data_IF_815283944775
#
_entry.id   IF_815283944775
#
_cell.length_a   1.000
_cell.length_b   1.000
_cell.length_c   1.000
_cell.angle_alpha   90.00
_cell.angle_beta   90.00
_cell.angle_gamma   90.00
#
_symmetry.space_group_name_H-M   'P 1'
#
loop_
_entity.id
_entity.type
_entity.pdbx_description
1 polymer ?
#
# COMPACT_ATOMS: atom_id res chain seq x y z
N UNK A 1 25.86 11.43 39.29
CA UNK A 1 24.60 12.31 39.39
C UNK A 1 23.82 12.74 37.90
N UNK A 2 23.76 11.40 37.28
CA UNK A 2 23.73 11.53 35.48
C UNK A 2 23.61 10.32 34.85
N UNK A 3 22.50 9.47 35.48
CA UNK A 3 21.47 8.60 34.72
C UNK A 3 19.95 9.21 34.30
N UNK A 4 19.39 9.98 34.97
CA UNK A 4 18.33 10.33 34.68
C UNK A 4 18.05 11.48 33.05
N UNK A 5 18.86 11.30 32.31
CA UNK A 5 18.77 12.03 30.73
C UNK A 5 18.17 11.07 30.06
N UNK A 6 18.92 9.89 30.28
CA UNK A 6 19.21 8.40 28.71
C UNK A 6 17.16 8.00 28.91
N UNK A 7 17.10 8.11 30.20
CA UNK A 7 15.49 7.50 30.06
C UNK A 7 14.35 7.94 28.94
N UNK A 8 14.41 9.22 29.27
CA UNK A 8 13.49 10.46 28.30
C UNK A 8 13.43 10.48 26.97
N UNK A 9 14.92 10.26 26.32
CA UNK A 9 15.17 9.99 25.50
C UNK A 9 14.88 8.43 24.07
N UNK A 10 14.92 7.57 25.54
CA UNK A 10 14.30 6.59 25.04
C UNK A 10 12.79 6.29 24.69
N UNK A 11 12.14 7.19 25.70
CA UNK A 11 10.62 6.95 25.49
C UNK A 11 9.95 7.73 24.39
N UNK A 12 10.35 9.06 24.35
CA UNK A 12 10.68 9.50 23.11
C UNK A 12 10.79 9.05 21.69
N UNK A 13 11.55 8.45 21.95
CA UNK A 13 11.70 7.06 20.56
C UNK A 13 10.59 6.45 20.47
N UNK A 14 10.24 5.85 21.15
CA UNK A 14 9.56 4.76 21.41
C UNK A 14 7.92 5.47 21.27
N UNK A 15 7.54 6.43 21.54
CA UNK A 15 6.44 7.06 21.05
C UNK A 15 6.19 7.76 19.83
N UNK A 16 7.94 8.23 18.89
CA UNK A 16 8.02 8.36 18.00
C UNK A 16 7.32 6.97 16.35
N UNK A 17 8.28 6.14 17.15
CA UNK A 17 8.04 4.84 15.86
C UNK A 17 6.72 4.27 16.58
N UNK A 18 5.69 4.48 17.84
CA UNK A 18 4.35 3.73 18.29
C UNK A 18 3.51 5.13 17.16
N UNK A 19 3.65 6.30 17.26
CA UNK A 19 2.75 7.23 16.58
C UNK A 19 2.83 6.68 15.21
N UNK A 20 3.94 6.45 15.08
CA UNK A 20 4.48 6.36 12.88
C UNK A 20 3.22 4.74 12.97
N UNK A 21 2.73 4.73 13.58
CA UNK A 21 1.96 2.87 13.11
C UNK A 21 2.26 1.51 14.08
N UNK A 22 3.83 1.89 14.18
CA UNK A 22 4.04 0.43 14.35
C UNK A 22 3.56 -0.06 16.12
N UNK A 23 3.20 -1.21 15.94
CA UNK A 23 2.51 -1.98 16.54
C UNK A 23 2.84 -3.29 17.67
N UNK A 24 3.59 -3.67 16.12
CA UNK A 24 4.75 -4.95 17.20
C UNK A 24 5.45 -4.74 18.66
N UNK A 25 4.87 -5.47 19.84
CA UNK A 25 5.69 -4.87 20.87
C UNK A 25 6.69 -5.87 21.00
N UNK A 26 7.42 -6.38 19.96
CA UNK A 26 8.80 -7.64 20.11
C UNK A 26 9.70 -6.51 20.00
N UNK A 27 9.15 -6.15 18.29
CA UNK A 27 9.79 -4.94 17.71
C UNK A 27 10.64 -3.76 18.19
N UNK A 28 9.62 -3.02 18.95
CA UNK A 28 9.33 -1.92 19.45
C UNK A 28 10.25 -2.42 21.19
N UNK A 29 10.27 -3.18 21.98
CA UNK A 29 10.88 -3.89 22.50
C UNK A 29 12.41 -4.47 22.49
N UNK A 30 12.54 -4.84 21.15
CA UNK A 30 13.85 -4.76 20.46
C UNK A 30 15.04 -3.28 20.47
N UNK A 31 13.88 -2.30 19.77
CA UNK A 31 14.47 -1.04 19.51
C UNK A 31 14.58 -0.46 21.02
N UNK A 32 13.79 -0.50 22.40
CA UNK A 32 13.80 -0.03 23.49
C UNK A 32 15.46 -0.47 24.09
N UNK A 33 15.50 -1.85 23.71
CA UNK A 33 17.11 -2.52 24.24
C UNK A 33 17.99 -2.11 23.51
N UNK A 34 17.96 -2.07 22.33
CA UNK A 34 19.50 -1.82 21.80
C UNK A 34 19.29 -0.13 21.73
N UNK A 35 18.87 0.87 21.69
CA UNK A 35 19.42 2.19 22.44
C UNK A 35 19.57 2.28 24.16
N UNK A 36 18.98 1.24 24.56
CA UNK A 36 19.68 1.14 26.11
C UNK A 36 21.21 0.41 26.24
N UNK A 37 21.29 -0.38 25.17
CA UNK A 37 22.26 -1.27 25.23
C UNK A 37 23.36 -1.39 23.95
N UNK A 38 24.09 -0.13 23.40
CA UNK A 38 23.95 0.32 21.84
C UNK A 38 25.19 -0.27 21.19
N UNK A 39 25.76 -1.14 22.46
CA UNK A 39 27.02 -2.11 22.65
C UNK A 39 26.91 -3.35 22.13
N UNK A 40 25.73 -3.89 22.30
CA UNK A 40 24.97 -5.33 22.76
C UNK A 40 24.28 -5.74 21.43
N UNK A 41 24.81 -7.01 21.16
CA UNK A 41 24.24 -8.32 20.11
C UNK A 41 23.40 -8.55 20.69
N UNK A 42 22.63 -9.77 19.62
CA UNK A 42 21.20 -10.22 20.40
C UNK A 42 21.38 -11.01 21.29
N UNK A 43 20.26 -11.20 22.06
CA UNK A 43 20.33 -11.72 23.40
C UNK A 43 20.27 -13.00 23.67
N UNK A 44 21.74 -13.43 24.17
CA UNK A 44 22.26 -15.04 23.76
C UNK A 44 21.00 -16.34 24.93
N UNK A 45 20.79 -17.18 23.84
CA UNK A 45 19.35 -18.17 24.89
C UNK A 45 20.19 -18.11 26.09
N UNK A 46 20.94 -18.41 26.80
CA UNK A 46 22.00 -18.67 28.18
C UNK A 46 21.78 -17.66 28.89
N UNK A 47 21.46 -15.89 28.57
CA UNK A 47 21.78 -14.49 29.26
C UNK A 47 20.49 -14.74 29.97
N UNK A 48 20.11 -15.34 30.92
CA UNK A 48 18.90 -14.98 31.69
C UNK A 48 19.14 -13.79 32.13
N UNK A 49 20.08 -12.47 32.45
CA UNK A 49 19.85 -11.31 32.82
C UNK A 49 19.63 -10.33 32.05
N UNK A 50 19.84 -10.51 30.46
CA UNK A 50 19.30 -9.78 29.55
C UNK A 50 17.71 -10.00 29.42
N UNK A 51 17.56 -11.07 28.99
CA UNK A 51 16.04 -11.63 29.28
C UNK A 51 15.07 -11.41 30.02
N UNK A 52 15.73 -10.95 31.23
CA UNK A 52 14.95 -10.81 31.81
C UNK A 52 14.60 -8.93 32.29
N UNK A 53 15.70 -8.26 31.95
CA UNK A 53 15.28 -6.53 31.32
C UNK A 53 14.75 -6.81 30.25
N UNK A 54 14.75 -7.58 28.97
CA UNK A 54 13.81 -7.10 27.80
C UNK A 54 12.29 -7.37 28.15
N UNK A 55 12.05 -8.95 28.73
CA UNK A 55 10.96 -8.70 29.18
C UNK A 55 10.27 -7.55 29.94
N UNK A 56 10.92 -7.32 30.98
CA UNK A 56 10.86 -5.70 32.14
C UNK A 56 10.21 -4.43 30.64
N UNK A 57 11.31 -4.03 29.66
CA UNK A 57 10.71 -2.95 28.95
C UNK A 57 10.15 -3.40 28.23
N UNK A 58 9.48 -4.79 27.65
CA UNK A 58 8.58 -5.26 26.97
C UNK A 58 7.24 -4.97 27.58
N UNK A 59 6.90 -5.26 29.14
CA UNK A 59 5.89 -5.22 30.06
C UNK A 59 5.84 -3.75 30.49
N UNK A 60 6.95 -2.74 31.29
CA UNK A 60 6.46 -1.23 32.19
C UNK A 60 6.93 -0.30 31.03
N UNK A 61 7.00 -0.58 29.32
CA UNK A 61 7.36 0.66 28.62
C UNK A 61 6.73 0.36 27.40
N UNK A 62 6.71 -0.79 26.80
CA UNK A 62 6.35 -0.88 25.53
C UNK A 62 4.79 -1.18 25.21
N UNK A 63 4.73 -1.87 26.06
CA UNK A 63 2.94 -2.46 26.06
C UNK A 63 2.31 -1.49 26.42
N UNK A 64 2.53 -0.28 27.58
CA UNK A 64 1.87 1.09 28.07
C UNK A 64 1.89 1.86 26.97
N UNK A 65 3.01 1.93 26.26
CA UNK A 65 3.35 3.02 25.15
C UNK A 65 2.34 2.67 23.87
N UNK A 66 2.08 1.63 23.87
CA UNK A 66 1.08 1.13 22.55
C UNK A 66 0.07 1.11 22.87
N UNK A 67 -0.64 0.53 24.22
CA UNK A 67 -1.89 0.93 24.83
C UNK A 67 -2.69 2.13 24.93
N UNK A 68 -1.68 3.13 25.11
CA UNK A 68 -1.98 4.73 25.38
C UNK A 68 -2.12 5.75 24.52
N UNK A 69 -1.75 5.31 23.48
CA UNK A 69 -1.98 5.77 22.49
C UNK A 69 -3.66 5.67 21.92
N UNK A 70 -4.51 4.52 21.92
CA UNK A 70 -5.70 4.37 21.66
C UNK A 70 -6.54 5.07 22.71
N UNK A 71 -6.03 5.72 23.87
CA UNK A 71 -7.43 5.72 24.64
C UNK A 71 -7.00 7.37 25.53
N UNK A 72 -6.27 8.27 24.61
CA UNK A 72 -6.30 9.87 24.75
C UNK A 72 -6.92 10.54 23.71
N UNK A 73 -8.04 9.99 23.29
CA UNK A 73 -8.68 10.52 22.31
C UNK A 73 -10.27 11.29 22.66
N UNK A 74 -10.17 11.93 24.17
CA UNK A 74 -11.54 12.12 24.49
C UNK A 74 -11.25 13.61 25.89
N UNK A 75 -12.25 14.82 25.24
CA UNK A 75 -11.73 15.96 26.29
C UNK A 75 -10.83 16.68 25.47
N UNK A 76 -11.08 17.40 24.71
CA UNK A 76 -10.83 18.93 24.37
C UNK A 76 -11.82 19.91 24.21
N UNK A 77 -11.76 20.93 24.64
CA UNK A 77 -12.95 22.44 24.45
C UNK A 77 -13.70 22.56 23.66
N UNK A 78 -15.34 22.84 23.84
CA UNK A 78 -16.25 23.02 22.71
C UNK A 78 -15.64 24.47 22.14
N UNK A 79 -15.89 24.98 21.14
CA UNK A 79 -15.30 25.79 19.73
C UNK A 79 -17.00 26.42 19.58
N UNK A 80 -16.96 27.99 19.61
CA UNK A 80 -17.95 28.19 19.41
C UNK A 80 -18.59 28.27 18.40
N UNK A 81 -20.12 28.38 18.31
CA UNK A 81 -21.63 27.65 17.34
C UNK A 81 -21.37 29.50 16.51
N UNK A 82 -20.23 29.48 15.45
CA UNK A 82 -20.97 30.82 14.78
C UNK A 82 -21.70 30.14 13.53
N UNK A 83 -22.61 30.93 13.12
CA UNK A 83 -23.82 30.46 12.06
C UNK A 83 -23.64 31.38 11.16
N UNK A 84 -22.97 30.88 10.03
CA UNK A 84 -22.92 32.06 8.63
C UNK A 84 -24.25 31.61 7.74
N UNK A 85 -25.00 32.71 7.70
CA UNK A 85 -25.62 32.64 6.99
C UNK A 85 -25.55 32.87 5.01
N UNK A 86 -25.54 32.18 4.10
CA UNK A 86 -25.41 32.35 3.01
C UNK A 86 -26.34 33.68 2.32
N UNK A 87 -25.55 34.44 1.58
CA UNK A 87 -26.45 35.59 0.76
C UNK A 87 -25.53 35.17 -0.67
N UNK A 88 -26.53 35.49 -1.67
CA UNK A 88 -26.31 35.39 -3.22
C UNK A 88 -25.85 36.09 -3.75
N UNK A 89 -25.13 35.63 -5.01
CA UNK A 89 -24.03 36.30 -5.62
C UNK A 89 -24.84 35.83 -7.48
N UNK A 90 -24.86 36.89 -8.08
CA UNK A 90 -25.61 36.90 -10.00
C UNK A 90 -24.90 36.49 -10.49
N UNK A 91 -25.67 35.80 -11.72
CA UNK A 91 -25.36 35.17 -12.80
C UNK A 91 -24.97 36.24 -14.24
N UNK A 92 -23.25 35.67 -14.62
CA UNK A 92 -23.69 35.96 -16.56
C UNK A 92 -22.45 35.10 -16.93
N UNK A 93 -22.89 34.27 -17.95
CA UNK A 93 -22.57 34.61 -19.17
C UNK A 93 -21.10 34.04 -19.69
N UNK A 94 -20.89 33.65 -21.50
CA UNK A 94 -21.60 31.95 -21.55
C UNK A 94 -20.72 31.99 -23.03
N UNK A 95 -19.90 31.09 -23.14
CA UNK A 95 -19.37 30.83 -24.36
C UNK A 95 -19.37 28.90 -24.41
N UNK A 96 -18.92 28.24 -25.53
CA UNK A 96 -20.20 27.27 -25.93
C UNK A 96 -19.57 25.25 -25.84
N UNK A 97 -20.64 24.67 -26.31
CA UNK A 97 -20.95 23.28 -25.75
C UNK A 97 -20.30 22.58 -25.98
N UNK A 98 -19.58 22.01 -24.85
CA UNK A 98 -19.01 20.52 -24.60
C UNK A 98 -19.53 19.89 -23.71
N UNK A 99 -21.07 18.87 -23.99
CA UNK A 99 -21.53 17.43 -23.40
C UNK A 99 -21.23 17.79 -21.35
N UNK A 100 -22.24 18.23 -20.68
CA UNK A 100 -22.80 18.74 -19.81
C UNK A 100 -23.83 17.15 -19.66
N UNK A 101 -23.56 16.76 -18.24
CA UNK A 101 -25.11 16.29 -17.90
C UNK A 101 -25.28 14.98 -16.67
N UNK A 102 -23.91 14.71 -15.80
CA UNK A 102 -24.62 14.06 -14.29
C UNK A 102 -23.40 14.78 -13.78
N UNK A 103 -23.89 15.79 -13.34
CA UNK A 103 -23.61 16.42 -11.94
C UNK A 103 -24.32 15.66 -11.07
N UNK A 104 -23.55 14.45 -10.37
CA UNK A 104 -23.88 14.16 -8.92
C UNK A 104 -24.24 14.71 -7.57
N UNK A 105 -25.66 14.07 -7.36
CA UNK A 105 -25.82 15.08 -6.15
C UNK A 105 -24.88 14.95 -5.14
N UNK A 106 -24.88 16.02 -4.58
CA UNK A 106 -23.59 15.75 -3.15
C UNK A 106 -24.48 15.25 -2.28
N UNK A 107 -23.72 13.84 -2.13
CA UNK A 107 -24.93 12.69 -1.05
C UNK A 107 -24.86 13.55 0.03
N UNK A 108 -26.03 12.86 1.02
CA UNK A 108 -25.93 13.23 2.50
C UNK A 108 -24.63 12.67 3.00
N UNK A 109 -24.17 12.65 4.16
CA UNK A 109 -23.06 12.72 5.05
C UNK A 109 -23.26 11.20 5.07
N UNK A 110 -22.63 9.69 4.79
CA UNK A 110 -23.16 8.47 5.27
C UNK A 110 -23.36 8.19 6.36
N UNK A 111 -24.39 7.68 6.80
CA UNK A 111 -23.89 7.28 8.67
C UNK A 111 -22.98 6.15 8.81
N UNK A 112 -22.90 5.65 7.63
CA UNK A 112 -21.49 4.52 7.48
C UNK A 112 -20.13 4.84 7.79
N UNK A 113 -19.54 5.81 7.68
CA UNK A 113 -18.46 6.70 7.77
C UNK A 113 -18.16 7.50 8.99
N UNK A 114 -17.63 7.05 9.52
CA UNK A 114 -17.14 7.97 11.21
C UNK A 114 -16.02 8.50 10.61
N UNK A 115 -15.75 9.66 11.31
CA UNK A 115 -14.54 11.12 11.30
C UNK A 115 -14.09 10.34 11.70
N UNK A 116 -12.62 10.67 11.62
CA UNK A 116 -11.10 10.11 11.91
C UNK A 116 -10.38 10.65 11.03
N UNK A 117 -9.89 11.75 11.71
CA UNK A 117 -9.29 12.93 11.07
C UNK A 117 -7.87 12.52 11.49
N UNK A 118 -7.13 12.48 10.34
CA UNK A 118 -5.38 11.98 10.36
C UNK A 118 -4.64 13.37 10.27
N UNK A 119 -4.76 14.67 11.01
CA UNK A 119 -4.11 15.80 10.83
C UNK A 119 -2.96 16.15 11.53
N UNK A 120 -3.12 14.86 13.05
CA UNK A 120 -1.71 14.97 13.61
C UNK A 120 -0.77 14.27 12.82
N UNK A 121 -1.09 12.92 11.93
CA UNK A 121 0.26 12.16 11.15
C UNK A 121 0.61 13.14 9.90
N UNK A 122 -0.43 14.18 9.42
CA UNK A 122 0.26 14.33 8.11
C UNK A 122 0.98 16.21 8.66
N UNK A 123 0.37 17.02 9.53
CA UNK A 123 0.90 18.27 10.29
C UNK A 123 2.21 18.24 10.41
N UNK A 124 3.39 19.14 9.78
CA UNK A 124 4.60 19.20 10.39
C UNK A 124 4.31 19.23 11.68
N UNK A 125 5.21 18.82 12.72
CA UNK A 125 5.17 18.76 14.04
C UNK A 125 6.70 19.01 14.24
N UNK A 126 6.72 19.35 15.39
CA UNK A 126 8.36 19.87 16.25
C UNK A 126 9.19 19.22 16.18
N UNK A 127 8.91 17.65 16.35
CA UNK A 127 10.02 16.40 15.73
C UNK A 127 10.32 16.22 14.75
N UNK A 128 9.94 16.82 13.52
CA UNK A 128 9.70 16.66 12.29
C UNK A 128 10.86 17.82 11.62
N UNK A 129 10.72 18.99 12.22
CA UNK A 129 11.29 20.20 12.09
C UNK A 129 12.72 20.09 12.62
N UNK A 130 12.49 19.21 13.78
CA UNK A 130 13.94 18.72 14.45
C UNK A 130 14.68 18.25 13.23
N UNK A 131 14.21 16.95 12.80
CA UNK A 131 15.04 16.35 12.25
C UNK A 131 15.44 16.58 10.53
N UNK A 132 14.64 17.78 9.99
CA UNK A 132 14.83 18.77 8.81
C UNK A 132 15.93 19.66 8.77
N UNK A 133 15.76 20.28 10.35
CA UNK A 133 17.11 21.05 10.75
C UNK A 133 18.25 20.23 11.22
N UNK A 134 18.45 19.10 11.62
CA UNK A 134 19.58 18.61 12.27
C UNK A 134 20.06 17.87 10.62
N UNK A 135 20.01 18.02 9.46
CA UNK A 135 20.34 17.13 8.38
C UNK A 135 20.34 18.58 7.57
N UNK A 136 21.64 18.67 6.54
CA UNK A 136 21.12 18.99 4.95
C UNK A 136 20.66 18.15 4.06
N UNK A 137 20.24 19.02 2.66
CA UNK A 137 19.56 18.01 1.82
C UNK A 137 20.53 17.51 1.21
N UNK A 138 21.99 18.15 1.56
CA UNK A 138 23.05 17.15 0.63
C UNK A 138 23.14 15.90 1.34
N UNK A 139 23.49 15.93 2.64
CA UNK A 139 23.26 14.59 3.88
C UNK A 139 22.20 13.59 3.70
N UNK A 140 21.53 14.09 3.71
CA UNK A 140 20.30 13.33 3.23
C UNK A 140 19.66 12.24 1.90
N UNK A 141 20.30 13.26 1.12
CA UNK A 141 20.23 12.44 -0.24
C UNK A 141 21.42 11.52 -0.20
N UNK A 142 23.35 11.89 0.92
CA UNK A 142 23.80 10.90 0.49
C UNK A 142 23.47 9.53 1.44
N UNK A 143 22.21 10.14 2.49
CA UNK A 143 21.71 8.91 3.53
C UNK A 143 20.52 7.92 2.28
N UNK A 144 20.30 8.52 1.44
CA UNK A 144 19.12 8.23 0.48
C UNK A 144 20.25 7.14 -0.40
N UNK A 145 20.90 7.24 -1.17
CA UNK A 145 22.26 6.77 -2.03
C UNK A 145 22.56 5.57 -1.30
N UNK A 146 23.26 5.49 -0.24
CA UNK A 146 23.53 4.95 1.15
C UNK A 146 22.29 3.72 1.65
N UNK A 147 21.36 4.24 1.65
CA UNK A 147 20.53 3.18 1.78
C UNK A 147 20.10 2.38 0.42
N UNK A 148 20.03 3.14 -0.30
CA UNK A 148 19.96 2.51 -1.99
C UNK A 148 20.34 1.43 -2.51
N UNK A 149 21.57 1.57 -2.06
CA UNK A 149 22.45 0.27 -1.90
C UNK A 149 22.87 -0.61 -1.14
N UNK A 150 23.21 -0.27 0.52
CA UNK A 150 22.68 -0.68 1.08
C UNK A 150 21.50 -2.01 1.45
N UNK A 151 20.37 -1.70 1.08
CA UNK A 151 19.04 -2.40 0.93
C UNK A 151 19.11 -3.69 0.74
N UNK A 152 19.72 -4.62 0.01
CA UNK A 152 19.56 -5.69 -0.84
C UNK A 152 20.09 -6.45 0.85
N UNK A 153 21.50 -6.01 0.88
CA UNK A 153 22.32 -6.20 2.68
C UNK A 153 21.38 -6.45 3.38
N UNK A 154 20.88 -5.18 3.41
CA UNK A 154 19.93 -5.43 4.49
C UNK A 154 18.75 -6.63 4.81
N UNK A 155 18.13 -6.39 3.98
CA UNK A 155 17.23 -7.70 3.57
C UNK A 155 17.53 -9.11 3.84
N UNK A 156 18.76 -9.33 3.30
CA UNK A 156 19.30 -10.62 3.11
C UNK A 156 19.81 -10.86 4.67
N UNK A 157 20.51 -10.26 5.56
CA UNK A 157 20.88 -10.46 6.78
C UNK A 157 19.24 -10.35 7.73
N UNK A 158 18.99 -9.64 7.43
CA UNK A 158 16.93 -9.09 8.41
C UNK A 158 16.34 -10.77 8.27
N UNK A 159 16.28 -11.25 6.57
CA UNK A 159 15.76 -12.56 6.15
C UNK A 159 16.61 -13.92 6.98
N UNK A 160 18.33 -13.35 7.09
CA UNK A 160 18.81 -14.81 7.61
C UNK A 160 18.73 -14.45 9.70
N UNK A 161 18.93 -13.31 9.67
CA UNK A 161 18.01 -12.89 11.71
C UNK A 161 16.76 -13.58 12.10
N UNK A 162 15.79 -13.36 11.15
CA UNK A 162 14.54 -14.31 11.35
C UNK A 162 14.61 -15.48 11.45
N UNK A 163 15.44 -16.22 10.36
CA UNK A 163 15.62 -17.71 10.63
C UNK A 163 16.16 -18.66 11.57
N UNK A 164 15.26 -18.84 12.81
CA UNK A 164 15.63 -19.97 14.03
C UNK A 164 16.49 -20.02 13.89
N UNK A 165 16.89 -20.99 12.75
CA UNK A 165 18.11 -22.25 12.77
C UNK A 165 19.68 -21.07 12.29
N UNK A 166 19.68 -20.15 12.15
CA UNK A 166 20.87 -18.88 11.35
C UNK A 166 21.43 -17.98 12.46
N UNK A 167 22.66 -18.10 12.98
CA UNK A 167 23.04 -17.62 13.93
C UNK A 167 23.68 -16.37 13.04
N UNK A 168 23.41 -14.80 12.84
CA UNK A 168 24.35 -14.27 12.24
C UNK A 168 26.00 -14.21 13.36
N UNK A 169 27.29 -13.89 12.40
CA UNK A 169 28.26 -13.27 12.83
C UNK A 169 28.26 -12.20 13.09
N UNK A 170 29.16 -11.99 14.68
CA UNK A 170 29.47 -10.39 15.41
C UNK A 170 29.39 -9.27 14.01
N UNK A 171 29.97 -9.63 12.88
CA UNK A 171 30.42 -8.64 12.10
C UNK A 171 28.54 -8.57 11.07
N UNK A 172 28.01 -9.11 10.62
CA UNK A 172 26.95 -9.44 10.24
C UNK A 172 25.82 -8.63 11.28
N UNK A 173 25.58 -8.91 12.55
CA UNK A 173 24.83 -8.33 13.51
C UNK A 173 25.07 -6.80 13.65
N UNK A 174 26.51 -6.21 14.01
CA UNK A 174 26.61 -5.11 13.54
C UNK A 174 26.54 -4.42 12.24
N UNK A 175 26.63 -4.88 10.81
CA UNK A 175 26.33 -4.53 9.97
C UNK A 175 24.89 -3.72 9.95
N UNK A 176 23.91 -5.30 10.18
CA UNK A 176 21.96 -4.86 10.27
C UNK A 176 22.23 -3.95 11.05
N UNK A 177 22.33 -3.66 12.25
CA UNK A 177 22.06 -2.63 13.24
C UNK A 177 22.91 -1.27 12.62
N UNK A 178 23.67 -1.32 11.76
CA UNK A 178 24.28 -0.09 10.92
C UNK A 178 23.40 0.56 9.85
N UNK A 179 22.43 -0.86 9.15
CA UNK A 179 22.03 -0.54 8.05
C UNK A 179 20.50 -0.18 8.49
N UNK A 180 20.04 -0.60 9.84
CA UNK A 180 18.82 -0.50 10.21
C UNK A 180 18.85 1.09 10.44
N UNK A 181 19.85 1.56 11.00
CA UNK A 181 19.99 3.14 11.47
C UNK A 181 19.79 3.61 10.54
N UNK A 182 20.76 3.78 9.45
CA UNK A 182 20.47 4.52 8.46
C UNK A 182 19.13 4.23 7.61
N UNK A 183 18.67 3.05 7.60
CA UNK A 183 17.10 3.05 7.37
C UNK A 183 16.37 4.01 7.64
N UNK A 184 16.54 3.80 9.34
CA UNK A 184 15.48 4.97 9.97
C UNK A 184 15.94 6.45 9.77
N UNK A 185 16.79 6.82 9.52
CA UNK A 185 17.13 8.18 9.23
C UNK A 185 16.48 8.86 7.88
N UNK A 186 16.71 7.58 7.16
CA UNK A 186 16.19 7.49 5.77
C UNK A 186 14.79 8.22 5.98
N UNK A 187 14.12 7.17 6.43
CA UNK A 187 12.34 6.99 6.74
C UNK A 187 12.28 8.17 7.73
N UNK A 188 12.83 8.93 8.84
CA UNK A 188 12.33 9.78 9.28
C UNK A 188 12.11 11.57 8.18
N UNK A 189 13.67 11.21 7.87
CA UNK A 189 13.70 12.51 6.76
C UNK A 189 12.49 12.86 6.12
N UNK A 190 12.43 11.37 5.11
CA UNK A 190 11.41 11.41 4.00
C UNK A 190 9.97 11.75 4.34
N UNK A 191 10.01 11.16 5.60
CA UNK A 191 8.44 11.27 5.75
C UNK A 191 8.13 12.82 5.96
N UNK A 192 8.86 13.81 7.19
CA UNK A 192 8.52 15.30 7.38
C UNK A 192 8.95 15.48 5.90
N UNK A 193 10.05 15.56 4.88
CA UNK A 193 9.92 16.26 3.36
C UNK A 193 8.10 15.85 3.06
N UNK A 194 7.98 14.71 3.13
CA UNK A 194 6.83 14.70 2.48
C UNK A 194 5.34 15.15 3.16
N UNK A 195 5.62 15.39 4.64
CA UNK A 195 4.22 16.27 5.28
C UNK A 195 4.35 17.78 4.89
N UNK A 196 6.11 18.15 4.22
CA UNK A 196 6.38 19.48 3.70
C UNK A 196 5.39 19.60 2.11
N UNK A 197 5.91 18.52 1.76
CA UNK A 197 5.12 18.43 0.16
C UNK A 197 3.73 18.28 0.44
N UNK A 198 3.22 17.34 1.62
CA UNK A 198 1.64 17.44 1.50
C UNK A 198 1.09 18.87 1.65
N UNK A 199 1.68 20.18 2.43
CA UNK A 199 1.33 20.87 2.91
C UNK A 199 1.42 21.70 1.68
N UNK A 200 2.37 22.00 0.98
CA UNK A 200 2.49 22.19 -0.24
C UNK A 200 1.48 22.18 -1.42
N UNK A 201 1.15 20.69 -1.69
CA UNK A 201 0.63 20.17 -2.79
C UNK A 201 -0.96 20.78 -2.59
N UNK A 202 -1.56 20.63 -1.21
CA UNK A 202 -2.96 20.97 -0.21
C UNK A 202 -2.90 22.39 -0.86
N UNK A 203 -2.29 23.10 0.02
CA UNK A 203 -2.19 24.68 -0.50
C UNK A 203 -2.59 25.14 -1.29
N UNK A 204 -2.09 24.50 -2.75
CA UNK A 204 -1.68 24.59 -4.14
C UNK A 204 -3.33 24.41 -4.93
N UNK A 205 -3.79 22.76 -4.23
CA UNK A 205 -4.93 22.31 -4.38
C UNK A 205 -6.33 23.65 -4.37
N UNK A 206 -5.96 24.03 -3.09
CA UNK A 206 -7.20 24.49 -1.99
C UNK A 206 -6.55 25.94 -1.87
N UNK A 207 -6.38 26.61 -2.70
CA UNK A 207 -6.09 28.15 -2.17
C UNK A 207 -6.26 28.97 -0.83
N UNK A 208 -5.63 29.11 0.19
CA UNK A 208 -6.48 29.32 1.46
C UNK A 208 -7.09 28.19 2.89
N UNK A 209 -7.19 26.68 2.24
CA UNK A 209 -7.06 25.76 3.07
C UNK A 209 -5.53 25.23 3.43
N UNK A 210 -6.00 24.67 4.62
CA UNK A 210 -4.62 24.19 5.71
C UNK A 210 -4.40 22.47 5.07
N UNK A 211 -3.70 21.48 5.93
CA UNK A 211 -3.08 20.96 5.77
C UNK A 211 -4.41 19.41 7.17
N UNK A 212 -4.95 20.77 7.90
CA UNK A 212 -5.98 20.30 9.11
C UNK A 212 -6.99 20.11 8.35
N UNK A 213 -7.57 21.68 7.26
CA UNK A 213 -8.88 21.41 6.60
C UNK A 213 -8.53 20.33 6.03
N UNK A 214 -8.10 19.53 5.20
CA UNK A 214 -7.84 18.28 4.41
C UNK A 214 -8.36 17.04 4.91
N UNK A 215 -7.06 17.19 6.14
CA UNK A 215 -7.31 15.68 6.96
C UNK A 215 -7.85 15.36 8.09
N UNK A 216 -8.81 16.32 8.13
CA UNK A 216 -10.28 16.44 9.03
C UNK A 216 -11.24 16.18 8.61
N UNK A 217 -11.06 15.68 7.11
CA UNK A 217 -12.15 15.19 6.11
C UNK A 217 -12.02 13.76 5.99
N UNK A 218 -11.03 13.07 6.77
CA UNK A 218 -10.35 11.66 6.71
C UNK A 218 -12.11 10.57 7.58
N UNK A 219 -12.44 9.65 6.68
CA UNK A 219 -13.15 8.91 7.10
C UNK A 219 -12.72 7.70 7.58
N UNK A 220 -13.40 6.79 8.10
CA UNK A 220 -12.94 5.37 8.73
C UNK A 220 -14.47 4.64 8.99
N UNK A 221 -14.48 3.76 7.64
CA UNK A 221 -15.65 2.48 7.18
C UNK A 221 -15.71 1.75 6.40
N UNK A 222 -16.55 1.03 5.86
CA UNK A 222 -16.07 -0.04 5.03
C UNK A 222 -17.09 0.13 3.34
N UNK A 223 -16.37 -0.73 2.80
CA UNK A 223 -16.74 -1.21 1.36
C UNK A 223 -16.97 -2.82 1.18
N UNK A 224 -17.81 -3.05 1.02
CA UNK A 224 -18.22 -4.54 0.84
C UNK A 224 -17.59 -5.30 2.49
N UNK A 225 -17.82 -4.88 3.92
CA UNK A 225 -17.55 -5.44 4.19
C UNK A 225 -15.60 -5.29 4.54
N UNK A 226 -15.04 -4.67 4.12
CA UNK A 226 -13.76 -4.46 4.45
C UNK A 226 -13.59 -3.35 4.73
N UNK A 227 -12.96 -3.01 5.97
CA UNK A 227 -12.49 -1.86 6.59
C UNK A 227 -11.57 -1.18 5.84
N UNK A 228 -11.78 0.30 5.86
CA UNK A 228 -11.32 0.90 5.10
C UNK A 228 -10.78 2.76 5.65
N UNK A 229 -10.01 3.61 5.86
CA UNK A 229 -9.52 4.69 6.11
C UNK A 229 -9.14 5.66 4.87
N UNK A 230 -9.81 6.55 4.46
CA UNK A 230 -9.82 7.42 3.17
C UNK A 230 -10.11 8.55 3.45
N UNK A 231 -10.12 9.62 2.23
CA UNK A 231 -10.87 10.79 2.42
C UNK A 231 -12.06 10.67 2.04
N UNK A 232 -13.20 11.82 2.31
CA UNK A 232 -14.49 11.78 2.59
C UNK A 232 -14.82 11.50 0.97
N UNK A 233 -14.20 12.44 0.05
CA UNK A 233 -14.83 12.11 -1.37
C UNK A 233 -14.27 10.63 -1.67
N UNK A 234 -13.65 10.13 -1.41
CA UNK A 234 -13.69 8.61 -1.82
C UNK A 234 -14.61 7.61 -0.92
N UNK A 235 -14.58 8.19 0.18
CA UNK A 235 -15.85 7.23 1.21
C UNK A 235 -17.11 7.60 0.57
N UNK A 236 -17.39 8.52 -0.05
CA UNK A 236 -19.15 8.49 -0.87
C UNK A 236 -18.99 8.34 -2.20
N UNK A 237 -17.69 7.70 -2.89
CA UNK A 237 -17.98 7.11 -4.65
C UNK A 237 -18.01 5.75 -3.49
N UNK A 238 -17.71 5.27 -2.90
CA UNK A 238 -17.71 3.95 -2.07
C UNK A 238 -19.01 3.50 -1.76
N UNK A 239 -19.91 4.42 -1.01
CA UNK A 239 -21.27 4.85 -0.97
C UNK A 239 -22.02 4.31 -2.18
N UNK A 240 -21.97 4.91 -3.12
CA UNK A 240 -22.39 5.05 -4.52
C UNK A 240 -22.03 3.15 -4.76
N UNK A 241 -20.43 2.99 -4.95
CA UNK A 241 -20.83 1.54 -5.54
C UNK A 241 -21.19 0.88 -4.89
N UNK A 242 -21.37 0.92 -3.60
CA UNK A 242 -21.92 0.11 -2.88
C UNK A 242 -23.27 -0.43 -3.17
N UNK A 243 -23.98 0.70 -2.91
CA UNK A 243 -25.54 1.07 -2.68
C UNK A 243 -25.63 0.48 -4.65
N UNK A 244 -25.35 0.64 -5.42
CA UNK A 244 -25.33 0.35 -6.95
C UNK A 244 -24.98 -1.49 -7.21
N UNK A 245 -23.65 -2.21 -6.10
CA UNK A 245 -24.01 -3.49 -5.95
C UNK A 245 -24.56 -4.23 -5.21
N UNK A 246 -25.67 -3.60 -3.89
CA UNK A 246 -26.44 -4.45 -3.40
C UNK A 246 -28.13 -4.28 -4.35
N UNK A 247 -28.06 -3.09 -4.70
CA UNK A 247 -29.57 -3.26 -5.87
C UNK A 247 -29.20 -3.74 -6.94
N UNK A 248 -28.08 -4.51 -7.55
CA UNK A 248 -28.23 -5.05 -9.12
C UNK A 248 -28.55 -6.78 -8.60
N UNK A 249 -29.65 -6.97 -8.95
CA UNK A 249 -30.63 -8.18 -9.15
C UNK A 249 -29.68 -9.62 -9.64
N UNK A 250 -28.73 -9.18 -10.93
CA UNK A 250 -27.91 -9.99 -10.94
C UNK A 250 -26.70 -10.12 -9.93
N UNK A 251 -26.45 -9.28 -9.42
CA UNK A 251 -24.76 -8.99 -8.74
C UNK A 251 -25.21 -9.82 -7.57
N UNK A 252 -27.02 -9.59 -6.59
CA UNK A 252 -27.27 -9.84 -5.38
C UNK A 252 -28.30 -10.13 -5.68
N UNK A 253 -28.81 -11.16 -6.36
CA UNK A 253 -30.44 -12.11 -6.21
C UNK A 253 -30.59 -12.64 -5.18
N UNK A 254 -29.65 -12.80 -3.79
CA UNK A 254 -30.05 -12.76 -2.29
C UNK A 254 -30.66 -11.43 -1.83
N UNK A 255 -30.65 -11.04 -2.04
CA UNK A 255 -30.63 -9.27 -1.55
C UNK A 255 -29.82 -9.50 -0.16
N UNK A 256 -28.68 -9.95 0.06
CA UNK A 256 -27.82 -9.94 1.11
C UNK A 256 -27.32 -8.82 1.01
N UNK A 257 -26.71 -8.30 2.58
CA UNK A 257 -25.91 -7.03 2.92
C UNK A 257 -25.19 -7.07 2.39
N UNK A 258 -24.25 -5.75 2.74
CA UNK A 258 -22.73 -5.09 1.61
C UNK A 258 -21.53 -6.61 2.38
N UNK A 259 -21.76 -7.57 3.69
CA UNK A 259 -20.67 -7.80 3.92
C UNK A 259 -20.60 -9.01 3.66
N UNK A 260 -22.21 -9.70 3.58
CA UNK A 260 -22.34 -10.96 2.99
C UNK A 260 -22.26 -11.18 1.09
N UNK A 261 -22.76 -10.09 0.88
CA UNK A 261 -22.15 -9.58 -0.71
C UNK A 261 -20.74 -9.70 -0.85
N UNK A 262 -20.35 -9.08 -0.27
CA UNK A 262 -18.55 -8.79 0.11
C UNK A 262 -17.86 -10.50 0.03
N UNK A 263 -18.14 -11.11 0.76
CA UNK A 263 -18.04 -12.33 0.87
C UNK A 263 -17.86 -13.01 -0.27
N UNK A 264 -19.55 -13.03 -0.86
CA UNK A 264 -19.63 -13.80 -2.16
C UNK A 264 -18.54 -13.60 -3.78
N UNK A 265 -18.14 -12.02 -3.42
CA UNK A 265 -18.21 -11.04 -4.12
C UNK A 265 -16.16 -11.21 -4.24
N UNK A 266 -16.12 -12.25 -3.51
CA UNK A 266 -14.66 -12.31 -3.52
C UNK A 266 -13.68 -11.66 -2.28
N UNK A 267 -14.32 -10.16 -1.61
CA UNK A 267 -13.90 -9.25 -0.95
C UNK A 267 -13.13 -10.03 0.31
N UNK A 268 -11.32 -9.69 0.67
CA UNK A 268 -11.36 -10.08 2.06
C UNK A 268 -10.31 -9.04 2.11
N UNK A 269 -10.04 -8.91 3.82
CA UNK A 269 -9.08 -8.18 4.57
C UNK A 269 -7.54 -8.16 4.09
N UNK A 270 -7.48 -7.81 2.98
CA UNK A 270 -6.35 -7.64 2.45
C UNK A 270 -6.19 -6.74 1.31
N UNK A 271 -6.15 -5.17 2.10
CA UNK A 271 -6.32 -4.11 1.81
C UNK A 271 -5.19 -2.83 2.17
N UNK A 272 -4.34 -1.42 1.36
CA UNK A 272 -4.13 -0.52 1.86
C UNK A 272 -5.12 0.83 1.07
N UNK A 273 -4.78 1.23 2.59
CA UNK A 273 -5.67 2.39 2.12
C UNK A 273 -4.66 4.12 2.79
N UNK A 274 -4.94 5.05 3.20
CA UNK A 274 -4.80 5.73 3.51
C UNK A 274 -3.50 5.80 4.36
N UNK A 275 -2.25 6.31 3.58
CA UNK A 275 -0.30 5.95 3.88
C UNK A 275 0.26 7.54 3.79
N UNK A 276 1.19 7.10 4.83
CA UNK A 276 2.34 8.24 4.75
C UNK A 276 2.71 8.67 3.45
N UNK A 277 3.14 10.27 3.87
CA UNK A 277 3.35 10.61 2.80
C UNK A 277 4.88 10.07 2.13
N UNK A 278 4.64 9.43 0.93
CA UNK A 278 5.56 8.88 0.08
C UNK A 278 4.82 8.91 -1.30
N UNK A 279 6.73 8.48 -1.85
CA UNK A 279 6.56 9.35 -3.78
C UNK A 279 5.46 8.03 -3.52
N UNK A 280 5.06 8.07 -5.06
CA UNK A 280 4.42 6.52 -5.91
C UNK A 280 5.22 5.46 -6.04
N UNK A 281 5.39 4.26 -6.32
CA UNK A 281 6.13 3.39 -6.57
C UNK A 281 6.51 3.71 -8.23
N UNK A 282 8.05 4.02 -8.37
CA UNK A 282 8.19 4.26 -9.78
C UNK A 282 8.17 5.61 -10.33
N UNK A 283 7.42 6.11 -9.15
CA UNK A 283 7.41 8.13 -9.20
C UNK A 283 8.08 9.32 -8.92
N UNK A 284 7.65 10.44 -8.94
CA UNK A 284 8.31 11.78 -8.49
C UNK A 284 7.49 12.14 -7.91
N UNK A 285 6.27 12.18 -8.15
CA UNK A 285 5.25 13.18 -7.28
C UNK A 285 4.32 12.01 -6.09
N UNK A 286 4.33 12.01 -4.73
CA UNK A 286 3.46 11.64 -3.72
C UNK A 286 2.49 10.95 -4.15
N UNK A 287 2.17 9.66 -3.71
CA UNK A 287 1.20 8.69 -4.24
C UNK A 287 -0.40 9.17 -3.34
N UNK A 288 -1.35 8.95 -4.64
CA UNK A 288 -2.86 9.40 -4.11
C UNK A 288 -3.87 8.80 -2.99
N UNK A 289 -2.33 7.48 -2.45
CA UNK A 289 -2.86 7.40 -0.78
C UNK A 289 -2.59 7.83 0.41
N UNK A 290 -1.86 8.62 -0.24
CA UNK A 290 -0.79 10.04 1.11
C UNK A 290 -1.82 10.64 0.84
N UNK A 291 -2.84 11.14 0.55
CA UNK A 291 -3.78 12.08 0.38
C UNK A 291 -5.66 11.35 0.55
N UNK A 292 -5.89 10.14 0.80
CA UNK A 292 -6.99 9.48 1.18
C UNK A 292 -7.32 9.09 -0.11
N UNK A 293 -7.33 9.44 -1.31
CA UNK A 293 -7.69 9.02 -2.21
C UNK A 293 -7.42 8.03 -3.40
N UNK A 294 -6.90 7.09 -2.50
CA UNK A 294 -6.45 5.67 -2.89
C UNK A 294 -6.69 4.32 -2.34
N UNK A 295 -7.12 3.62 -2.57
CA UNK A 295 -6.72 2.33 -1.95
C UNK A 295 -6.06 0.92 -3.27
N UNK A 296 -5.91 -0.36 -2.35
CA UNK A 296 -5.25 -1.07 -3.18
C UNK A 296 -6.37 -1.85 -2.08
N UNK A 297 -7.02 -2.93 -3.06
CA UNK A 297 -7.95 -4.18 -2.52
C UNK A 297 -7.40 -5.39 -2.94
N UNK A 298 -7.67 -6.56 -2.05
CA UNK A 298 -7.52 -7.54 -2.31
C UNK A 298 -6.02 -8.20 -2.33
N UNK A 299 -4.85 -7.14 -1.89
CA UNK A 299 -3.53 -6.94 -2.71
C UNK A 299 -2.97 -8.24 -2.38
N UNK A 300 -2.95 -9.05 -1.67
CA UNK A 300 -2.55 -10.49 -1.65
C UNK A 300 -2.95 -11.18 -2.98
N UNK A 301 -4.16 -10.52 -3.59
CA UNK A 301 -4.59 -11.98 -4.41
C UNK A 301 -4.47 -11.08 -6.17
N UNK A 302 -3.77 -9.89 -5.85
CA UNK A 302 -4.12 -9.31 -7.24
C UNK A 302 -2.46 -8.03 -7.27
N UNK A 303 -1.29 -9.13 -7.54
CA UNK A 303 0.46 -8.27 -7.32
C UNK A 303 0.33 -7.43 -8.23
N UNK A 304 1.41 -6.63 -8.15
CA UNK A 304 1.94 -5.76 -9.20
C UNK A 304 2.71 -6.02 -9.68
N UNK A 305 2.68 -6.68 -11.10
CA UNK A 305 2.69 -7.55 -12.00
C UNK A 305 4.31 -6.35 -12.52
N UNK A 306 5.33 -6.78 -12.61
CA UNK A 306 6.54 -6.22 -13.68
C UNK A 306 7.49 -5.25 -12.25
N UNK A 307 6.89 -5.21 -11.25
CA UNK A 307 7.39 -4.38 -10.35
C UNK A 307 8.95 -5.25 -9.67
N UNK A 308 8.80 -6.04 -9.78
CA UNK A 308 10.48 -7.20 -9.42
C UNK A 308 10.80 -7.44 -10.40
N UNK A 309 10.85 -7.18 -12.24
CA UNK A 309 11.25 -7.50 -13.14
C UNK A 309 10.61 -8.42 -14.13
N UNK A 310 10.94 -9.05 -14.73
CA UNK A 310 10.22 -9.58 -16.16
C UNK A 310 9.88 -10.98 -16.08
N UNK A 311 10.47 -11.52 -14.97
CA UNK A 311 9.91 -12.86 -14.62
C UNK A 311 8.31 -13.28 -14.68
N UNK A 312 7.56 -12.63 -13.95
CA UNK A 312 6.02 -12.78 -13.89
C UNK A 312 5.65 -12.39 -15.43
N UNK A 313 6.01 -11.09 -16.20
CA UNK A 313 5.07 -10.66 -17.46
C UNK A 313 5.81 -11.64 -18.67
N UNK A 314 6.67 -12.44 -18.10
CA UNK A 314 7.14 -13.37 -19.46
C UNK A 314 6.54 -14.68 -18.90
N UNK A 315 6.34 -15.14 -18.06
CA UNK A 315 5.42 -16.01 -18.07
C UNK A 315 4.13 -16.33 -17.87
N UNK A 316 3.43 -14.92 -17.99
CA UNK A 316 1.95 -14.78 -18.13
C UNK A 316 2.03 -14.73 -20.02
N UNK A 317 2.93 -14.09 -20.60
CA UNK A 317 3.13 -13.84 -21.90
C UNK A 317 3.23 -15.34 -22.52
N UNK A 318 4.28 -15.79 -21.81
CA UNK A 318 4.38 -17.81 -22.65
C UNK A 318 2.88 -18.47 -22.13
N UNK A 319 2.20 -18.08 -20.36
CA UNK A 319 0.70 -18.84 -20.52
C UNK A 319 -0.23 -18.42 -21.55
N UNK A 320 -0.23 -17.25 -21.77
CA UNK A 320 -1.24 -16.80 -22.60
C UNK A 320 -0.78 -16.95 -24.07
N UNK A 321 0.07 -17.23 -24.65
CA UNK A 321 0.82 -17.79 -25.86
C UNK A 321 0.10 -19.40 -25.96
N UNK A 322 0.66 -20.26 -25.36
CA UNK A 322 0.41 -21.75 -25.23
C UNK A 322 -1.19 -21.95 -25.32
N UNK A 323 -1.86 -21.59 -24.32
CA UNK A 323 -3.34 -21.52 -23.69
C UNK A 323 -4.10 -21.78 -24.58
N UNK A 324 -3.99 -20.00 -25.01
CA UNK A 324 -4.85 -19.34 -25.50
C UNK A 324 -4.25 -19.32 -27.33
N UNK A 325 -3.33 -19.35 -27.44
CA UNK A 325 -2.74 -19.12 -28.50
C UNK A 325 -2.94 -17.67 -29.22
N UNK A 326 -2.27 -16.81 -28.10
CA UNK A 326 -2.52 -15.45 -27.86
C UNK A 326 -1.73 -14.72 -27.11
N UNK A 327 -0.56 -14.43 -27.22
CA UNK A 327 0.27 -13.93 -26.27
C UNK A 327 0.12 -12.59 -25.60
N UNK A 328 -0.36 -12.50 -24.37
CA UNK A 328 -0.91 -11.52 -24.33
C UNK A 328 0.57 -10.48 -23.19
N UNK A 329 1.06 -9.10 -23.30
CA UNK A 329 1.45 -8.46 -22.89
C UNK A 329 0.79 -7.73 -22.03
N UNK A 330 0.66 -7.96 -20.67
CA UNK A 330 0.00 -7.76 -19.28
C UNK A 330 0.52 -6.60 -18.95
N UNK A 331 1.61 -5.89 -19.30
CA UNK A 331 1.72 -4.52 -18.92
C UNK A 331 1.40 -3.54 -19.36
N UNK A 332 1.03 -3.81 -20.70
CA UNK A 332 0.43 -2.57 -22.03
C UNK A 332 -1.27 -3.30 -22.22
N UNK A 333 -1.62 -4.71 -21.48
CA UNK A 333 -2.82 -4.59 -21.90
C UNK A 333 -4.00 -4.02 -20.48
N UNK A 334 -4.97 -3.59 -21.00
CA UNK A 334 -6.38 -2.72 -20.29
C UNK A 334 -7.31 -3.34 -20.12
N UNK A 335 -8.63 -3.03 -19.48
CA UNK A 335 -9.85 -3.62 -19.01
C UNK A 335 -9.45 -5.04 -18.47
N UNK A 336 -10.55 -5.46 -17.86
CA UNK A 336 -10.95 -6.42 -16.81
C UNK A 336 -10.70 -7.78 -17.47
N UNK A 337 -11.94 -8.02 -18.38
CA UNK A 337 -11.79 -9.18 -19.80
C UNK A 337 -10.47 -9.61 -19.91
N UNK A 338 -9.33 -8.76 -20.40
CA UNK A 338 -8.11 -9.07 -21.15
C UNK A 338 -6.88 -9.81 -19.85
N UNK A 339 -6.99 -8.56 -18.72
CA UNK A 339 -6.33 -9.34 -17.80
C UNK A 339 -6.89 -10.37 -16.76
N UNK A 340 -8.26 -10.94 -16.95
CA UNK A 340 -8.85 -11.98 -16.46
C UNK A 340 -8.83 -13.35 -17.40
N UNK A 341 -8.54 -13.34 -18.70
CA UNK A 341 -8.27 -13.93 -19.48
C UNK A 341 -6.64 -14.71 -19.32
N UNK A 342 -5.73 -13.54 -18.92
CA UNK A 342 -4.27 -13.35 -18.98
C UNK A 342 -4.20 -14.62 -17.31
N UNK A 343 -4.90 -14.04 -16.47
CA UNK A 343 -5.31 -14.63 -15.30
C UNK A 343 -5.43 -16.38 -15.45
N UNK A 344 -6.14 -16.50 -15.92
CA UNK A 344 -6.94 -17.94 -15.85
C UNK A 344 -6.24 -18.73 -17.15
N UNK A 345 -5.20 -17.97 -17.74
CA UNK A 345 -4.05 -18.78 -18.72
C UNK A 345 -3.19 -18.83 -17.62
N UNK A 346 -3.08 -18.30 -16.82
CA UNK A 346 -1.45 -18.78 -15.89
C UNK A 346 -2.05 -19.80 -14.83
N UNK A 347 -3.24 -19.80 -14.82
CA UNK A 347 -3.71 -20.99 -13.64
C UNK A 347 -3.46 -22.24 -14.48
N UNK A 348 -4.43 -22.47 -16.03
CA UNK A 348 -4.38 -23.29 -16.96
C UNK A 348 -3.03 -23.87 -16.90
N UNK A 349 -1.71 -22.86 -16.99
CA UNK A 349 0.00 -22.80 -17.40
C UNK A 349 0.32 -23.89 -16.44
N UNK A 350 0.01 -23.52 -14.89
CA UNK A 350 1.05 -23.94 -13.84
C UNK A 350 -0.06 -25.29 -13.85
N UNK A 351 -1.28 -25.54 -13.97
CA UNK A 351 -1.75 -27.43 -14.05
C UNK A 351 -1.44 -28.24 -14.87
N UNK A 352 -0.62 -27.84 -15.26
CA UNK A 352 0.47 -28.86 -16.31
C UNK A 352 1.35 -29.44 -15.89
N UNK A 353 1.58 -28.86 -14.79
CA UNK A 353 2.96 -29.56 -13.85
C UNK A 353 2.48 -30.73 -13.43
N UNK A 354 1.07 -30.67 -12.86
CA UNK A 354 0.05 -32.03 -12.60
C UNK A 354 0.55 -33.13 -13.57
N UNK A 355 0.84 -34.31 -13.21
CA UNK A 355 1.11 -35.61 -14.16
C UNK A 355 -0.10 -36.16 -14.49
N UNK A 356 -1.46 -35.53 -14.15
CA UNK A 356 -2.48 -35.56 -14.61
C UNK A 356 -3.42 -35.13 -15.75
N UNK A 357 -2.38 -33.97 -15.97
CA UNK A 357 -2.54 -32.73 -16.87
C UNK A 357 -1.57 -33.10 -18.44
N UNK A 358 -0.92 -34.01 -18.52
CA UNK A 358 0.38 -34.11 -19.23
C UNK A 358 -0.19 -34.16 -20.83
N UNK A 359 -1.52 -35.11 -20.97
CA UNK A 359 -2.15 -35.69 -21.96
C UNK A 359 -2.49 -34.23 -22.51
N UNK A 360 -3.51 -33.03 -21.47
CA UNK A 360 -3.66 -31.89 -21.94
C UNK A 360 -2.85 -31.19 -22.57
N UNK A 361 -1.54 -31.24 -22.04
CA UNK A 361 -0.20 -30.06 -22.59
C UNK A 361 -0.32 -30.58 -23.64
N UNK A 362 0.09 -32.41 -23.68
CA UNK A 362 0.78 -32.64 -25.27
C UNK A 362 -0.45 -32.14 -26.56
N UNK A 363 -1.68 -32.21 -26.12
CA UNK A 363 -2.94 -31.69 -26.91
C UNK A 363 -2.87 -30.42 -27.17
N UNK A 364 -2.00 -29.29 -26.28
CA UNK A 364 -2.16 -28.08 -26.72
C UNK A 364 -0.96 -27.87 -27.65
N UNK A 365 0.22 -28.39 -27.05
CA UNK A 365 1.81 -28.46 -27.71
C UNK A 365 1.53 -28.47 -29.38
N UNK A 366 0.96 -30.14 -29.20
CA UNK A 366 0.60 -30.03 -30.90
C UNK A 366 -0.13 -29.39 -32.15
N UNK A 367 -0.99 -28.32 -31.03
CA UNK A 367 -1.50 -27.19 -32.22
C UNK A 367 -1.42 -25.83 -31.90
N UNK A 368 0.15 -25.83 -31.33
CA UNK A 368 0.52 -24.59 -30.62
C UNK A 368 1.70 -24.21 -32.11
N UNK A 369 1.81 -22.97 -32.42
CA UNK A 369 2.99 -22.98 -33.68
C UNK A 369 3.89 -21.78 -32.47
N UNK A 370 5.00 -22.31 -31.91
CA UNK A 370 6.03 -21.81 -31.09
C UNK A 370 6.27 -20.26 -31.87
N UNK A 371 6.51 -19.61 -31.02
CA UNK A 371 7.36 -17.94 -31.24
C UNK A 371 8.27 -18.35 -31.01
N UNK A 372 8.98 -17.16 -31.33
CA UNK A 372 11.01 -16.89 -31.17
C UNK A 372 10.70 -17.18 -29.99
N UNK A 373 11.55 -18.28 -29.26
CA UNK A 373 12.31 -18.73 -27.87
C UNK A 373 11.50 -19.29 -27.04
N UNK A 374 10.09 -19.62 -27.73
CA UNK A 374 9.14 -20.60 -27.08
C UNK A 374 9.95 -22.06 -26.95
N UNK A 375 9.14 -22.75 -26.24
CA UNK A 375 9.56 -24.24 -26.43
C UNK A 375 8.71 -24.73 -27.26
N UNK A 376 9.26 -26.00 -27.83
CA UNK A 376 8.83 -26.53 -28.87
C UNK A 376 8.45 -28.13 -29.05
N UNK A 377 8.60 -28.66 -27.85
CA UNK A 377 8.22 -30.31 -27.20
C UNK A 377 7.76 -29.93 -25.88
N UNK A 378 6.50 -31.16 -25.36
CA UNK A 378 6.62 -31.19 -24.42
C UNK A 378 7.18 -31.23 -22.92
N UNK A 379 8.36 -32.25 -23.06
CA UNK A 379 9.04 -31.93 -22.07
C UNK A 379 9.77 -30.53 -22.12
N UNK A 380 10.30 -30.03 -23.01
CA UNK A 380 10.68 -28.74 -22.88
C UNK A 380 9.51 -27.59 -22.36
N UNK A 381 8.36 -27.72 -22.76
CA UNK A 381 6.95 -27.09 -22.06
C UNK A 381 7.22 -27.38 -20.51
N UNK A 382 7.02 -28.56 -20.08
CA UNK A 382 7.10 -28.79 -18.97
C UNK A 382 8.24 -28.49 -17.45
N UNK A 383 9.19 -28.71 -18.30
CA UNK A 383 10.73 -28.05 -17.93
C UNK A 383 10.34 -26.50 -17.58
N UNK A 384 9.65 -25.81 -18.59
CA UNK A 384 9.55 -24.78 -18.78
C UNK A 384 8.41 -23.99 -17.51
N UNK A 385 7.85 -24.67 -17.78
CA UNK A 385 6.33 -24.32 -16.69
C UNK A 385 7.02 -24.37 -15.53
N UNK A 386 7.84 -25.84 -15.01
CA UNK A 386 8.56 -25.70 -13.61
C UNK A 386 9.03 -24.56 -13.10
N UNK A 387 10.32 -24.47 -14.06
CA UNK A 387 11.29 -23.22 -13.76
C UNK A 387 10.00 -21.94 -13.30
N UNK A 388 9.43 -21.03 -14.46
CA UNK A 388 8.63 -20.33 -14.18
C UNK A 388 7.84 -20.22 -12.75
N UNK A 389 7.10 -21.17 -12.58
CA UNK A 389 6.45 -21.47 -11.31
C UNK A 389 7.86 -21.03 -10.22
N UNK A 390 8.89 -21.94 -10.18
CA UNK A 390 9.87 -21.57 -9.44
C UNK A 390 10.41 -20.26 -8.88
N UNK A 391 10.25 -19.80 -10.04
CA UNK A 391 10.78 -18.54 -10.43
C UNK A 391 9.84 -17.12 -9.61
N UNK A 392 8.67 -17.86 -9.97
CA UNK A 392 7.47 -17.00 -8.96
C UNK A 392 6.88 -17.19 -7.66
N UNK A 393 7.46 -18.87 -7.35
CA UNK A 393 6.44 -18.90 -6.01
C UNK A 393 7.56 -18.52 -4.87
N UNK A 394 6.83 -17.61 -3.82
CA UNK A 394 6.99 -16.76 -3.07
C UNK A 394 8.54 -15.99 -3.16
N UNK A 395 8.76 -15.85 -4.21
CA UNK A 395 9.69 -14.84 -4.81
C UNK A 395 9.31 -13.54 -6.14
N UNK A 396 9.90 -12.71 -5.72
CA UNK A 396 9.12 -11.45 -7.15
C UNK A 396 8.02 -10.83 -6.91
N UNK A 397 7.60 -11.18 -7.94
CA UNK A 397 6.16 -9.81 -7.60
C UNK A 397 5.04 -10.64 -6.89
N UNK A 398 5.18 -12.55 -6.89
CA UNK A 398 4.57 -12.65 -6.15
C UNK A 398 5.25 -13.17 -4.65
N UNK A 399 6.20 -12.61 -3.91
CA UNK A 399 6.43 -12.31 -2.87
C UNK A 399 5.46 -11.42 -1.61
N UNK A 400 5.02 -12.51 -0.54
CA UNK A 400 3.92 -12.78 0.12
C UNK A 400 2.44 -12.82 -0.46
N UNK A 401 2.50 -13.06 -1.95
CA UNK A 401 0.90 -12.76 -2.27
C UNK A 401 0.43 -14.51 -2.31
N UNK A 402 -0.96 -14.77 -2.97
CA UNK A 402 -1.27 -15.84 -3.39
C UNK A 402 -0.15 -16.75 -4.24
N UNK A 403 -0.46 -17.87 -4.49
CA UNK A 403 0.43 -18.91 -5.34
C UNK A 403 0.22 -18.63 -6.51
N UNK A 404 1.01 -18.55 -7.43
CA UNK A 404 0.78 -18.01 -8.92
C UNK A 404 -0.03 -19.43 -9.76
N UNK A 405 0.10 -20.24 -9.12
CA UNK A 405 -1.21 -21.16 -9.39
C UNK A 405 -2.53 -20.93 -9.59
N UNK A 406 -2.74 -20.25 -8.62
CA UNK A 406 -4.24 -19.57 -8.62
C UNK A 406 -4.62 -18.18 -9.60
N UNK A 407 -3.45 -17.77 -10.12
CA UNK A 407 -3.59 -16.95 -10.72
C UNK A 407 -3.80 -15.44 -10.57
N UNK A 408 -3.37 -14.26 -10.68
CA UNK A 408 -3.03 -12.67 -10.96
C UNK A 408 -4.09 -12.03 -10.38
N UNK A 409 -5.25 -12.06 -11.03
CA UNK A 409 -6.66 -11.32 -10.64
C UNK A 409 -7.82 -12.28 -9.94
N UNK A 410 -7.97 -11.79 -9.25
CA UNK A 410 -8.92 -12.11 -7.93
C UNK A 410 -10.01 -11.25 -7.85
N UNK A 411 -10.21 -10.44 -8.06
CA UNK A 411 -11.41 -9.28 -8.65
C UNK A 411 -12.85 -10.40 -8.86
N UNK A 412 -13.50 -9.72 -8.66
CA UNK A 412 -15.07 -9.94 -9.23
C UNK A 412 -15.23 -8.67 -10.43
N UNK A 413 -15.68 -9.25 -11.58
CA UNK A 413 -16.26 -8.19 -12.69
C UNK A 413 -16.90 -6.38 -12.17
N UNK A 414 -17.86 -7.22 -11.97
CA UNK A 414 -19.02 -6.42 -11.10
C UNK A 414 -18.82 -5.64 -10.34
N UNK A 415 -17.45 -5.51 -9.37
CA UNK A 415 -16.93 -4.96 -8.53
C UNK A 415 -15.80 -3.63 -8.85
N UNK A 416 -15.32 -4.23 -10.30
CA UNK A 416 -14.52 -3.01 -10.66
C UNK A 416 -15.34 -2.64 -11.61
N UNK A 417 -16.15 -3.04 -12.29
CA UNK A 417 -17.00 -2.13 -13.05
C UNK A 417 -18.19 -0.93 -12.26
N UNK A 418 -18.45 -1.64 -11.06
CA UNK A 418 -19.26 -0.08 -10.26
C UNK A 418 -18.09 0.73 -9.65
N UNK A 419 -16.79 0.23 -9.07
CA UNK A 419 -16.21 1.09 -9.02
C UNK A 419 -15.71 2.04 -9.83
N UNK A 420 -15.32 1.62 -11.17
CA UNK A 420 -14.75 2.56 -12.97
C UNK A 420 -16.04 3.42 -12.73
N UNK A 421 -17.64 2.91 -12.83
CA UNK A 421 -18.58 3.46 -12.95
C UNK A 421 -19.14 4.69 -12.18
N UNK A 422 -18.31 4.80 -11.14
CA UNK A 422 -18.65 5.94 -10.01
C UNK A 422 -17.25 6.72 -10.00
N UNK A 423 -16.73 6.80 -10.63
CA UNK A 423 -15.00 7.80 -11.41
C UNK A 423 -13.76 7.17 -10.67
N UNK A 424 -13.89 6.35 -10.00
CA UNK A 424 -12.60 5.54 -9.89
C UNK A 424 -11.64 4.92 -11.23
N UNK A 425 -10.52 5.28 -11.37
CA UNK A 425 -9.39 4.63 -11.77
C UNK A 425 -9.15 3.09 -11.47
N UNK A 426 -8.94 2.43 -12.09
CA UNK A 426 -8.40 0.92 -12.07
C UNK A 426 -7.15 0.71 -12.62
N UNK A 427 -6.67 -0.04 -11.93
CA UNK A 427 -4.96 -0.91 -12.69
C UNK A 427 -4.10 0.42 -13.40
N UNK A 428 -3.18 0.49 -12.28
CA UNK A 428 -2.30 1.90 -12.30
C UNK A 428 -1.24 1.14 -13.38
N UNK A 429 -1.09 1.65 -14.41
CA UNK A 429 -0.30 1.41 -15.45
C UNK A 429 1.26 2.46 -15.48
N UNK A 430 2.24 1.43 -14.93
CA UNK A 430 3.79 2.28 -15.04
C UNK A 430 4.69 2.14 -15.97
N UNK A 431 5.84 2.33 -16.31
CA UNK A 431 7.13 2.15 -17.23
C UNK A 431 7.39 0.44 -16.77
N UNK A 432 6.92 -0.05 -17.37
CA UNK A 432 7.17 -1.31 -17.09
C UNK A 432 6.58 -2.54 -16.24
N UNK A 433 5.44 -1.91 -15.98
CA UNK A 433 4.82 -2.29 -14.24
C UNK A 433 3.57 -2.20 -14.17
N UNK A 434 2.20 -2.87 -13.67
CA UNK A 434 0.95 -3.10 -13.83
C UNK A 434 0.19 -3.34 -12.61
N UNK A 435 -0.34 -1.93 -11.56
CA UNK A 435 -0.91 -2.35 -10.32
C UNK A 435 -2.07 -2.43 -10.82
N UNK A 436 -2.60 -3.69 -10.34
CA UNK A 436 -4.22 -4.22 -10.34
C UNK A 436 -4.60 -3.97 -9.50
N UNK A 437 -4.11 -4.16 -8.08
CA UNK A 437 -5.27 -3.98 -6.69
C UNK A 437 -5.38 -2.41 -6.51
N UNK A 438 -4.68 -1.56 -7.70
CA UNK A 438 -5.12 -0.13 -7.02
C UNK A 438 -6.10 0.30 -7.91
N UNK A 439 -6.73 0.89 -6.46
CA UNK A 439 -8.12 1.79 -7.34
C UNK A 439 -7.84 3.57 -7.05
N UNK A 440 -8.18 4.60 -7.80
CA UNK A 440 -8.12 6.42 -7.16
C UNK A 440 -8.76 6.95 -7.83
N UNK A 441 -9.35 7.95 -7.41
CA UNK A 441 -9.97 8.97 -7.58
C UNK A 441 -9.73 10.23 -8.12
N UNK A 442 -9.79 10.05 -9.17
CA UNK A 442 -9.08 11.64 -10.14
C UNK A 442 -9.62 13.00 -10.82
N UNK A 443 -11.30 12.72 -10.03
CA UNK A 443 -11.68 13.44 -10.19
C UNK A 443 -12.32 14.45 -9.05
N UNK A 444 -13.06 15.93 -9.28
CA UNK A 444 -13.84 16.98 -8.98
C UNK A 444 -12.43 17.34 -7.35
N UNK A 445 -12.31 17.04 -6.33
CA UNK A 445 -11.27 17.22 -5.08
C UNK A 445 -10.01 16.32 -5.17
N UNK A 446 -10.34 15.01 -6.17
CA UNK A 446 -8.85 14.16 -6.31
C UNK A 446 -8.39 15.02 -7.98
N UNK A 447 -9.22 15.65 -8.79
CA UNK A 447 -8.37 16.40 -9.77
C UNK A 447 -7.64 17.25 -9.38
N UNK A 448 -7.61 17.94 -8.12
CA UNK A 448 -7.56 19.30 -8.24
C UNK A 448 -6.05 19.00 -7.30
N UNK A 449 -6.14 17.89 -6.02
CA UNK A 449 -4.70 17.12 -5.66
C UNK A 449 -4.15 16.66 -6.57
N UNK A 450 -4.36 15.63 -7.74
CA UNK A 450 -3.86 15.16 -8.65
C UNK A 450 -3.19 16.54 -9.87
N UNK A 451 -3.50 17.59 -9.52
CA UNK A 451 -2.84 18.22 -10.55
C UNK A 451 -1.65 18.81 -9.59
N UNK A 452 -2.19 19.55 -8.59
CA UNK A 452 -1.18 19.76 -7.97
C UNK A 452 -0.06 19.03 -7.12
N UNK A 453 0.16 17.85 -7.27
CA UNK A 453 1.07 16.65 -6.95
C UNK A 453 1.82 16.74 -8.12
N UNK A 454 0.99 16.68 -9.21
CA UNK A 454 2.09 16.34 -10.49
C UNK A 454 2.98 17.84 -10.88
N UNK A 455 1.99 19.25 -10.67
CA UNK A 455 3.08 20.15 -10.89
C UNK A 455 4.30 20.79 -9.82
N UNK A 456 3.68 19.89 -8.50
CA UNK A 456 5.11 19.91 -7.44
C UNK A 456 5.88 19.30 -7.48
N UNK A 457 7.21 19.72 -7.17
CA UNK A 457 8.17 19.56 -7.17
C UNK A 457 8.87 19.02 -5.85
N UNK A 458 8.67 17.59 -5.79
CA UNK A 458 8.84 17.12 -4.28
C UNK A 458 10.44 17.20 -3.62
N UNK A 459 10.39 17.64 -2.63
CA UNK A 459 11.32 17.62 -1.57
C UNK A 459 12.15 16.36 -0.81
N UNK A 460 11.30 15.27 -1.69
CA UNK A 460 12.25 13.63 -1.11
C UNK A 460 13.17 13.20 -1.58
#
# INVERSE_FOLDING_TARGET
>A
MALLGGATQVEAALIQVVAAGVRDTAQLTDLVWYMRHPSSGPIAADDDASRKEWNQIRSTIVRPAVANTGAKATAGPAAPTGTHTAGPIPAAQAVPPSVAGVTAPKAPPSAKWKANSATAEYELNESDRTVLAATTASERKTDRDAWKTGKPTWKALDAKNKRKKSVLTAAEASQLGTLAQLRARVLASNVALGKTDVKQIVEKAFPGQTVAWWYSQIKSGSLLGISLRVHQALAERFDQAEAALLADPRVNPRSLDAAALGKTLGMYASTSDLRSPMLAVGGSSLSMHSFGLAVDLNYTGNPFIGNAGKAAPDAIKRATSLVNNEPIDVLKSGGYAKLKKASDALVTYFSYRNAAKVAELKAKVRLHASADGEPVNVDDWLAQINQDYAQLKDTGDFEGHKDPAQGFLDFNEAVVAKLIGVGLTWGGTYPGAKDMMHFDLREGDGAQINEARKAHKNNQ
#
